data_IF_442195069171
#
_entry.id   IF_442195069171
#
_cell.length_a   1.000
_cell.length_b   1.000
_cell.length_c   1.000
_cell.angle_alpha   90.00
_cell.angle_beta   90.00
_cell.angle_gamma   90.00
#
_symmetry.space_group_name_H-M   'P 1'
#
loop_
_entity.id
_entity.type
_entity.pdbx_description
1 polymer ?
#
# COMPACT_ATOMS: atom_id res chain seq x y z
N UNK A 1 -15.25 -35.30 3.28
CA UNK A 1 -15.35 -34.71 4.66
C UNK A 1 -16.68 -34.83 5.47
N UNK A 2 -16.44 -34.67 6.41
CA UNK A 2 -17.63 -35.08 7.07
C UNK A 2 -18.47 -33.36 7.35
N UNK A 3 -19.98 -33.57 7.44
CA UNK A 3 -20.07 -32.01 7.92
C UNK A 3 -19.92 -31.36 8.86
N UNK A 4 -19.46 -31.68 9.92
CA UNK A 4 -18.70 -31.58 11.72
C UNK A 4 -17.61 -31.21 10.81
N UNK A 5 -16.89 -31.55 10.01
CA UNK A 5 -15.73 -30.93 9.58
C UNK A 5 -15.94 -29.65 8.84
N UNK A 6 -16.51 -29.33 7.70
CA UNK A 6 -16.91 -28.13 7.09
C UNK A 6 -17.56 -27.14 8.17
N UNK A 7 -18.17 -27.40 9.14
CA UNK A 7 -18.47 -26.43 10.22
C UNK A 7 -17.42 -25.85 11.02
N UNK A 8 -16.43 -26.58 11.24
CA UNK A 8 -15.37 -25.78 11.56
C UNK A 8 -13.99 -25.23 11.73
N UNK A 9 -14.40 -25.83 9.90
CA UNK A 9 -13.53 -24.67 9.11
C UNK A 9 -14.27 -23.34 8.83
N UNK A 10 -15.66 -23.33 8.61
CA UNK A 10 -16.40 -22.34 9.14
C UNK A 10 -16.26 -21.37 9.91
N UNK A 11 -16.09 -21.95 11.36
CA UNK A 11 -16.37 -20.98 12.11
C UNK A 11 -14.71 -21.02 12.67
N UNK A 12 -13.88 -21.24 12.09
CA UNK A 12 -12.72 -21.10 12.26
C UNK A 12 -12.22 -19.71 11.23
N UNK A 13 -12.55 -19.88 9.98
CA UNK A 13 -13.10 -18.71 9.39
C UNK A 13 -13.61 -17.55 9.97
N UNK A 14 -14.56 -17.70 10.54
CA UNK A 14 -15.20 -16.99 10.65
C UNK A 14 -14.68 -16.03 12.41
N UNK A 15 -14.29 -16.81 13.57
CA UNK A 15 -13.66 -16.55 14.57
C UNK A 15 -12.06 -15.65 14.25
N UNK A 16 -11.45 -16.46 13.47
CA UNK A 16 -9.89 -15.76 12.72
C UNK A 16 -10.15 -14.20 12.18
N UNK A 17 -11.19 -13.96 11.23
CA UNK A 17 -12.21 -12.84 10.86
C UNK A 17 -12.65 -11.69 12.18
N UNK A 18 -13.18 -11.95 13.25
CA UNK A 18 -13.52 -11.30 14.17
C UNK A 18 -12.57 -10.69 14.93
N UNK A 19 -11.46 -12.06 15.68
CA UNK A 19 -10.21 -11.00 16.17
C UNK A 19 -9.53 -10.65 15.74
N UNK A 20 -9.60 -10.62 14.12
CA UNK A 20 -8.57 -9.64 13.21
C UNK A 20 -9.35 -8.42 12.79
N UNK A 21 -10.72 -8.25 13.37
CA UNK A 21 -11.26 -6.77 13.30
C UNK A 21 -11.36 -6.29 14.99
N UNK A 22 -11.17 -7.19 16.22
CA UNK A 22 -11.44 -6.63 17.49
C UNK A 22 -9.13 -6.15 17.19
N UNK A 23 -8.34 -6.50 16.80
CA UNK A 23 -7.32 -6.02 16.99
C UNK A 23 -6.92 -5.43 15.38
N UNK A 24 -7.54 -4.75 15.13
CA UNK A 24 -7.72 -3.62 13.77
C UNK A 24 -7.43 -2.50 13.98
N UNK A 25 -6.61 -2.05 15.28
CA UNK A 25 -6.49 -0.30 15.75
C UNK A 25 -4.91 -0.47 15.32
N UNK A 26 -4.35 0.87 15.16
CA UNK A 26 -3.47 1.68 14.83
C UNK A 26 -1.97 0.90 15.85
N UNK A 27 -2.19 0.70 17.06
CA UNK A 27 -1.55 0.13 18.49
C UNK A 27 -1.29 -1.13 17.71
N UNK A 28 -1.80 -1.82 17.26
CA UNK A 28 -1.69 -3.52 16.65
C UNK A 28 -0.64 -3.63 15.55
N UNK A 29 0.14 -2.57 14.81
CA UNK A 29 1.13 -2.78 13.95
C UNK A 29 2.23 -1.99 14.27
N UNK A 30 2.01 -1.00 15.51
CA UNK A 30 3.22 -0.57 16.17
C UNK A 30 3.58 -1.42 17.19
N UNK A 31 2.49 -1.99 17.82
CA UNK A 31 2.91 -2.76 19.07
C UNK A 31 1.92 -4.44 19.07
N UNK A 32 2.51 -5.36 18.34
CA UNK A 32 1.93 -6.27 17.36
C UNK A 32 1.40 -7.60 18.60
N UNK A 33 0.48 -7.97 18.65
CA UNK A 33 0.57 -9.28 19.55
C UNK A 33 1.04 -10.52 18.98
N UNK A 34 1.65 -11.23 19.56
CA UNK A 34 2.36 -12.35 18.48
C UNK A 34 1.65 -13.41 19.18
N UNK A 35 0.58 -13.70 19.98
CA UNK A 35 -0.14 -14.65 20.18
C UNK A 35 -1.47 -14.52 19.08
N UNK A 36 -2.23 -13.70 19.13
CA UNK A 36 -3.36 -13.66 19.07
C UNK A 36 -4.02 -12.59 17.70
N UNK A 37 -2.21 -12.08 17.57
CA UNK A 37 -2.20 -11.23 16.33
C UNK A 37 -2.71 -11.83 15.00
N UNK A 38 -3.11 -11.19 13.89
CA UNK A 38 -2.79 -11.75 12.79
C UNK A 38 -1.61 -12.44 12.74
N UNK A 39 -1.60 -13.59 11.82
CA UNK A 39 -0.53 -14.52 11.60
C UNK A 39 0.29 -14.66 12.76
N UNK A 40 -0.49 -14.41 14.25
CA UNK A 40 0.57 -14.36 15.31
C UNK A 40 0.21 -16.28 16.08
N UNK A 41 1.12 -16.51 16.69
CA UNK A 41 0.95 -18.35 17.30
C UNK A 41 -0.39 -18.74 17.41
N UNK A 42 -1.55 -18.07 17.81
CA UNK A 42 -3.08 -19.41 17.77
C UNK A 42 -2.87 -19.39 16.14
N UNK A 43 -3.07 -18.66 15.34
CA UNK A 43 -3.18 -19.10 14.01
C UNK A 43 -2.46 -19.56 13.50
N UNK A 44 -1.04 -19.50 13.92
CA UNK A 44 -0.30 -21.05 13.07
C UNK A 44 -0.75 -22.12 13.88
N UNK A 45 -0.56 -22.42 15.39
CA UNK A 45 -1.05 -23.18 15.67
C UNK A 45 -2.64 -24.30 15.21
N UNK A 46 -3.47 -23.07 14.99
CA UNK A 46 -4.88 -23.40 14.83
C UNK A 46 -4.39 -24.35 13.19
N UNK A 47 -3.99 -23.45 12.50
CA UNK A 47 -2.87 -24.33 10.99
C UNK A 47 -2.39 -25.48 10.77
N UNK A 48 -1.37 -25.08 11.62
CA UNK A 48 -0.82 -26.92 12.26
C UNK A 48 -1.67 -27.99 12.63
N UNK A 49 -2.33 -27.61 13.61
CA UNK A 49 -3.56 -28.76 14.02
C UNK A 49 -4.20 -29.12 13.48
N UNK A 50 -4.85 -28.45 12.25
CA UNK A 50 -6.15 -28.75 11.09
C UNK A 50 -5.03 -29.63 10.15
N UNK A 51 -3.97 -29.51 9.90
CA UNK A 51 -3.54 -30.76 9.12
C UNK A 51 -3.35 -31.86 9.95
N UNK A 52 -2.84 -32.38 10.82
CA UNK A 52 -3.53 -32.96 12.03
C UNK A 52 -4.05 -34.01 12.39
N UNK A 53 -5.10 -32.97 12.92
CA UNK A 53 -6.43 -33.47 13.08
C UNK A 53 -7.37 -33.77 11.70
N UNK A 54 -6.79 -33.71 10.40
CA UNK A 54 -8.05 -33.83 9.39
C UNK A 54 -6.99 -34.51 7.80
N UNK A 55 -5.69 -34.77 9.08
CA UNK A 55 -4.66 -35.70 7.82
C UNK A 55 -5.24 -36.40 5.91
N UNK A 56 -6.41 -36.99 6.17
CA UNK A 56 -6.56 -37.19 5.03
C UNK A 56 -7.37 -35.89 4.15
N UNK A 57 -7.60 -34.73 4.95
CA UNK A 57 -7.93 -33.88 4.12
C UNK A 57 -7.09 -32.89 3.62
N UNK A 58 -5.80 -33.21 4.26
CA UNK A 58 -4.31 -32.51 3.46
C UNK A 58 -3.69 -33.49 3.28
N UNK A 59 -3.69 -34.71 2.74
CA UNK A 59 -2.86 -35.66 2.00
C UNK A 59 -2.07 -35.46 0.46
N UNK A 60 -2.74 -34.24 0.12
CA UNK A 60 -2.35 -33.88 -1.40
C UNK A 60 -1.99 -32.58 -1.05
N UNK A 61 -2.01 -31.88 0.19
CA UNK A 61 -1.80 -30.77 0.07
C UNK A 61 0.01 -30.79 0.32
N UNK A 62 0.05 -29.14 -0.35
CA UNK A 62 1.67 -28.57 -0.53
C UNK A 62 2.31 -28.74 0.75
N UNK A 63 3.83 -28.80 0.98
CA UNK A 63 4.22 -29.00 1.86
C UNK A 63 4.48 -27.47 2.98
N UNK A 64 4.95 -26.57 2.06
CA UNK A 64 5.79 -25.41 2.23
C UNK A 64 4.94 -24.70 3.37
N UNK A 65 3.66 -24.53 2.80
CA UNK A 65 2.95 -23.53 3.85
C UNK A 65 3.10 -24.26 5.49
N UNK A 66 2.99 -25.39 5.36
CA UNK A 66 3.30 -25.79 6.73
C UNK A 66 4.74 -26.04 7.23
N UNK A 67 5.71 -25.79 6.62
CA UNK A 67 7.05 -25.95 6.67
C UNK A 67 7.53 -24.37 7.23
N UNK A 68 6.98 -22.99 6.24
CA UNK A 68 6.80 -22.02 6.68
C UNK A 68 6.10 -21.85 7.88
N UNK A 69 5.40 -22.07 8.37
CA UNK A 69 4.60 -22.04 9.83
C UNK A 69 4.59 -22.62 10.60
N UNK A 70 5.93 -23.62 10.54
CA UNK A 70 6.23 -24.20 11.93
C UNK A 70 7.81 -23.27 11.68
N UNK A 71 8.33 -22.98 10.59
CA UNK A 71 9.67 -22.13 11.61
C UNK A 71 9.61 -21.25 11.91
N UNK A 72 8.69 -19.67 11.46
CA UNK A 72 7.96 -18.87 11.99
C UNK A 72 7.46 -18.99 13.66
N UNK A 73 6.92 -20.09 13.86
CA UNK A 73 6.69 -20.61 15.19
C UNK A 73 7.18 -20.64 16.31
N UNK A 74 8.36 -21.48 15.87
CA UNK A 74 9.49 -21.47 16.49
C UNK A 74 10.50 -19.83 16.29
N UNK A 75 10.27 -19.14 16.05
CA UNK A 75 11.14 -17.78 15.96
C UNK A 75 10.09 -16.97 17.18
N UNK A 76 8.88 -16.67 16.48
CA UNK A 76 7.40 -15.92 17.19
C UNK A 76 7.35 -16.99 18.87
N UNK A 77 7.62 -18.04 18.88
CA UNK A 77 7.63 -18.29 20.77
C UNK A 77 9.20 -18.39 20.88
N UNK A 78 10.34 -17.72 20.56
CA UNK A 78 11.51 -17.58 21.21
C UNK A 78 11.28 -16.37 21.57
N UNK A 79 10.58 -15.46 20.42
CA UNK A 79 10.89 -13.77 21.20
C UNK A 79 9.53 -14.30 22.15
N UNK A 80 8.60 -14.14 22.23
CA UNK A 80 7.56 -14.65 22.99
C UNK A 80 8.37 -14.89 24.29
N UNK A 81 9.14 -16.38 24.31
CA UNK A 81 9.47 -16.77 25.57
C UNK A 81 10.30 -15.19 26.50
N UNK A 82 11.11 -14.63 25.59
CA UNK A 82 11.80 -13.46 25.61
C UNK A 82 11.15 -12.58 26.74
N UNK A 83 9.77 -11.89 25.83
CA UNK A 83 8.54 -11.13 26.10
C UNK A 83 8.54 -11.34 28.08
N UNK A 84 7.53 -13.00 27.77
CA UNK A 84 7.45 -13.29 28.98
C UNK A 84 8.58 -13.68 30.08
N UNK A 85 9.52 -12.77 30.09
CA UNK A 85 10.78 -13.05 31.06
C UNK A 85 11.05 -11.47 31.22
N UNK A 86 10.22 -10.42 30.25
CA UNK A 86 10.53 -8.84 30.86
C UNK A 86 9.22 -9.13 31.52
N UNK A 87 8.05 -9.29 30.98
CA UNK A 87 6.90 -8.99 31.81
C UNK A 87 6.03 -10.33 31.28
N UNK A 88 4.88 -10.18 31.88
CA UNK A 88 3.30 -11.07 31.72
C UNK A 88 2.77 -10.16 30.68
N UNK A 89 2.15 -10.68 29.30
CA UNK A 89 1.63 -10.73 28.01
C UNK A 89 2.02 -11.27 26.77
N UNK A 90 1.69 -10.78 25.99
CA UNK A 90 1.47 -10.73 24.10
C UNK A 90 1.98 -10.48 23.64
N UNK A 91 1.60 -8.74 23.75
CA UNK A 91 1.63 -7.30 23.41
C UNK A 91 3.27 -7.00 23.01
N UNK A 92 4.10 -6.86 22.10
CA UNK A 92 5.18 -6.29 22.07
C UNK A 92 4.91 -4.69 22.25
N UNK A 93 5.11 -4.40 23.36
CA UNK A 93 5.08 -2.92 23.65
C UNK A 93 6.70 -2.27 22.98
N UNK A 94 6.54 -0.78 22.61
CA UNK A 94 7.58 0.23 22.29
C UNK A 94 9.14 -0.07 23.10
N UNK A 95 8.60 -0.43 24.70
CA UNK A 95 9.80 -0.69 25.64
C UNK A 95 10.42 -1.92 25.34
N UNK A 96 9.29 -3.06 25.20
CA UNK A 96 9.92 -4.20 24.66
C UNK A 96 10.75 -4.26 23.16
N UNK A 97 10.15 -3.64 22.93
CA UNK A 97 10.98 -3.58 21.56
C UNK A 97 12.69 -3.35 21.29
N UNK A 98 12.86 -2.19 22.44
CA UNK A 98 14.27 -1.27 22.76
C UNK A 98 14.71 -2.89 23.25
N UNK A 99 14.30 -3.27 24.69
CA UNK A 99 15.04 -4.24 25.33
C UNK A 99 15.39 -6.03 24.79
N UNK A 100 14.28 -6.32 23.47
CA UNK A 100 14.42 -7.80 22.43
C UNK A 100 15.63 -7.02 21.80
N UNK A 101 15.43 -5.80 20.71
CA UNK A 101 16.41 -5.54 19.86
C UNK A 101 17.87 -5.44 20.14
N UNK A 102 17.82 -5.30 21.67
CA UNK A 102 19.35 -5.40 22.62
C UNK A 102 19.91 -6.63 22.60
N UNK A 103 19.25 -7.21 23.21
CA UNK A 103 19.18 -8.83 23.61
C UNK A 103 20.04 -9.65 23.01
N UNK A 104 18.81 -9.84 21.56
CA UNK A 104 19.02 -9.95 19.85
C UNK A 104 19.77 -9.60 19.01
N UNK A 105 20.76 -8.80 19.78
CA UNK A 105 21.93 -7.96 18.90
C UNK A 105 21.42 -7.46 17.52
N UNK A 106 20.11 -7.30 17.50
CA UNK A 106 19.76 -6.34 16.18
C UNK A 106 20.07 -5.21 16.52
N UNK A 107 20.30 -4.35 15.09
CA UNK A 107 20.52 -3.11 15.28
C UNK A 107 19.88 -2.45 15.45
N UNK A 108 18.26 -2.75 15.48
CA UNK A 108 17.47 -1.28 16.19
C UNK A 108 16.61 -2.01 16.85
N UNK A 109 15.23 -1.47 17.30
CA UNK A 109 13.80 -1.89 17.94
C UNK A 109 13.09 -1.66 16.34
N UNK A 110 13.67 -0.80 15.21
CA UNK A 110 12.93 -0.38 13.37
C UNK A 110 12.97 -2.35 13.05
N UNK A 111 14.44 -2.52 13.27
CA UNK A 111 14.83 -3.53 12.04
C UNK A 111 14.10 -4.91 13.33
N UNK A 112 14.25 -4.90 14.23
CA UNK A 112 13.32 -5.98 15.06
C UNK A 112 11.73 -6.04 14.65
N UNK A 113 10.81 -5.26 14.71
CA UNK A 113 9.95 -4.99 14.09
C UNK A 113 9.39 -5.06 12.65
N UNK A 114 10.67 -4.79 12.09
CA UNK A 114 10.78 -5.41 10.29
C UNK A 114 10.52 -6.56 10.39
N UNK A 115 11.09 -7.15 10.74
CA UNK A 115 11.39 -8.82 10.81
C UNK A 115 9.60 -9.57 11.40
N UNK A 116 9.46 -9.01 12.95
CA UNK A 116 7.96 -9.58 13.20
C UNK A 116 6.85 -9.27 12.47
N UNK A 117 6.57 -7.60 12.00
CA UNK A 117 5.80 -7.53 11.02
C UNK A 117 6.02 -8.29 9.68
N UNK A 118 7.00 -8.91 9.45
CA UNK A 118 7.31 -9.50 7.91
C UNK A 118 6.62 -11.13 8.44
N UNK A 119 7.36 -11.58 8.93
CA UNK A 119 6.57 -12.42 9.83
C UNK A 119 5.12 -13.20 9.68
N UNK A 120 4.56 -12.16 10.71
CA UNK A 120 3.60 -12.19 11.34
C UNK A 120 2.48 -11.94 9.53
N UNK A 121 2.85 -11.16 8.15
CA UNK A 121 2.17 -11.26 7.30
C UNK A 121 2.58 -12.77 6.73
N UNK A 122 3.36 -13.33 6.43
CA UNK A 122 3.98 -14.46 5.97
C UNK A 122 3.17 -15.43 6.96
N UNK A 123 3.23 -15.87 8.07
CA UNK A 123 2.27 -16.60 9.03
C UNK A 123 0.57 -16.58 8.23
N UNK A 124 0.16 -15.24 8.08
CA UNK A 124 -1.10 -14.48 8.30
C UNK A 124 -1.39 -15.07 6.65
N UNK A 125 -0.69 -15.19 5.61
CA UNK A 125 -1.13 -15.63 4.50
C UNK A 125 -1.11 -17.27 4.52
N UNK A 126 -0.13 -17.75 4.80
CA UNK A 126 -0.20 -19.37 5.10
C UNK A 126 -0.92 -19.75 5.55
N UNK A 127 -1.49 -19.21 6.94
CA UNK A 127 -2.81 -19.62 7.81
C UNK A 127 -4.26 -19.57 6.88
N UNK A 128 -4.02 -18.70 5.87
CA UNK A 128 -5.70 -18.70 5.28
C UNK A 128 -5.52 -19.24 4.44
N UNK A 129 -4.32 -19.68 3.80
CA UNK A 129 -4.36 -20.99 2.72
C UNK A 129 -4.56 -22.05 3.11
N UNK A 130 -4.03 -22.30 4.44
CA UNK A 130 -4.30 -23.91 5.12
C UNK A 130 -5.41 -24.46 5.32
N UNK A 131 -6.26 -22.93 5.97
CA UNK A 131 -7.51 -22.81 6.31
C UNK A 131 -8.75 -23.03 4.58
N UNK A 132 -8.19 -22.09 3.97
CA UNK A 132 -9.11 -22.37 2.47
C UNK A 132 -9.10 -23.77 1.96
N UNK A 133 -7.93 -24.07 1.84
CA UNK A 133 -7.28 -25.33 1.54
C UNK A 133 -8.24 -26.91 2.04
N UNK A 134 -8.57 -26.62 3.77
CA UNK A 134 -9.39 -27.56 4.31
C UNK A 134 -10.27 -27.35 4.11
N UNK A 135 -11.12 -26.40 4.15
CA UNK A 135 -12.19 -25.71 3.81
C UNK A 135 -13.01 -26.30 1.75
N UNK A 136 -11.72 -26.11 1.52
CA UNK A 136 -12.35 -26.64 0.09
C UNK A 136 -12.41 -27.94 -0.56
N UNK A 137 -13.45 -28.20 -1.77
CA UNK A 137 -14.21 -29.08 -2.51
C UNK A 137 -12.41 -29.97 -3.14
N UNK A 138 -12.52 -31.41 -3.34
CA UNK A 138 -10.84 -31.81 -4.36
C UNK A 138 -11.35 -30.96 -5.78
N UNK A 139 -12.44 -30.56 -5.85
CA UNK A 139 -12.73 -29.87 -7.37
C UNK A 139 -12.09 -28.84 -6.92
N UNK A 140 -12.67 -27.56 -6.26
CA UNK A 140 -12.07 -26.33 -6.01
C UNK A 140 -10.38 -26.63 -5.87
N UNK A 141 -9.85 -27.35 -4.90
CA UNK A 141 -8.15 -27.80 -4.88
C UNK A 141 -7.93 -28.24 -6.18
N UNK A 142 -8.64 -29.23 -7.10
CA UNK A 142 -7.72 -29.32 -8.59
C UNK A 142 -7.84 -28.22 -9.50
N UNK A 143 -8.60 -27.20 -9.37
CA UNK A 143 -9.05 -25.66 -10.14
C UNK A 143 -7.87 -24.98 -9.41
N UNK A 144 -6.70 -25.19 -8.36
CA UNK A 144 -6.27 -24.19 -7.79
C UNK A 144 -4.67 -24.19 -8.58
N UNK A 145 -4.54 -25.81 -9.15
CA UNK A 145 -3.18 -25.57 -10.11
C UNK A 145 -3.43 -25.22 -11.46
N UNK A 146 -3.80 -23.70 -12.00
CA UNK A 146 -3.83 -23.22 -13.23
C UNK A 146 -2.03 -23.02 -13.46
N UNK A 147 -2.02 -23.39 -14.88
CA UNK A 147 -1.07 -22.81 -15.50
C UNK A 147 -0.97 -21.34 -16.13
N UNK A 148 0.14 -20.76 -15.49
CA UNK A 148 0.09 -19.44 -16.15
C UNK A 148 1.17 -19.16 -17.43
N UNK A 149 0.74 -18.51 -18.25
CA UNK A 149 1.60 -18.25 -19.50
C UNK A 149 2.49 -16.88 -19.64
N UNK A 150 2.23 -16.06 -19.55
CA UNK A 150 2.70 -14.92 -19.10
C UNK A 150 2.32 -13.97 -17.99
N UNK A 151 3.05 -12.61 -17.53
CA UNK A 151 2.62 -11.60 -16.71
C UNK A 151 1.31 -11.21 -16.60
N UNK A 152 0.71 -11.27 -18.44
CA UNK A 152 -0.34 -10.61 -18.13
C UNK A 152 -1.58 -11.44 -17.79
N UNK A 153 -1.49 -12.94 -18.09
CA UNK A 153 -2.34 -14.14 -17.59
C UNK A 153 -2.38 -14.05 -16.43
N UNK A 154 -1.48 -14.10 -15.25
CA UNK A 154 -1.12 -13.70 -14.07
C UNK A 154 -1.81 -12.70 -13.92
N UNK A 155 -1.71 -11.53 -14.35
CA UNK A 155 -2.64 -10.20 -13.78
C UNK A 155 -4.12 -10.33 -14.01
N UNK A 156 -4.21 -10.41 -15.56
CA UNK A 156 -5.82 -11.43 -15.80
C UNK A 156 -6.69 -12.33 -14.91
N UNK A 157 -5.42 -13.71 -14.37
CA UNK A 157 -6.08 -14.43 -13.57
C UNK A 157 -6.74 -13.92 -12.28
N UNK A 158 -5.51 -12.90 -11.72
CA UNK A 158 -5.80 -12.49 -9.98
C UNK A 158 -6.61 -11.54 -10.02
N UNK A 159 -7.20 -11.39 -11.12
CA UNK A 159 -7.93 -9.60 -11.20
C UNK A 159 -9.54 -10.82 -11.03
N UNK A 160 -9.74 -11.92 -12.47
CA UNK A 160 -10.95 -12.54 -12.21
C UNK A 160 -11.38 -13.09 -11.36
N UNK A 161 -10.62 -13.55 -10.30
CA UNK A 161 -10.78 -14.46 -8.78
C UNK A 161 -8.85 -14.53 -8.09
N UNK A 162 -9.24 -13.43 -7.21
CA UNK A 162 -8.13 -13.13 -6.20
C UNK A 162 -8.52 -13.90 -5.25
N UNK A 163 -8.56 -15.58 -5.10
CA UNK A 163 -8.46 -16.43 -4.02
C UNK A 163 -7.12 -16.48 -3.44
N UNK A 164 -6.76 -17.32 -2.25
CA UNK A 164 -5.98 -17.36 -1.98
C UNK A 164 -5.02 -18.39 -2.19
N UNK A 165 -5.67 -19.28 -2.66
CA UNK A 165 -5.41 -20.58 -3.68
C UNK A 165 -4.76 -19.81 -5.17
N UNK A 166 -4.85 -19.39 -5.63
CA UNK A 166 -4.45 -18.68 -6.88
C UNK A 166 -3.16 -17.17 -6.10
N UNK A 167 -3.25 -16.49 -5.65
CA UNK A 167 -2.50 -15.90 -4.93
C UNK A 167 -0.97 -16.80 -4.28
N UNK A 168 -1.50 -18.15 -4.04
CA UNK A 168 -0.25 -18.60 -3.20
C UNK A 168 0.69 -19.40 -4.74
N UNK A 169 0.05 -19.64 -5.97
CA UNK A 169 0.70 -20.15 -6.96
C UNK A 169 1.61 -18.77 -7.62
N UNK A 170 1.31 -18.15 -7.69
CA UNK A 170 1.68 -16.42 -8.09
C UNK A 170 2.56 -16.52 -7.12
N UNK A 171 2.77 -16.24 -6.10
CA UNK A 171 3.60 -15.92 -5.03
C UNK A 171 5.34 -16.55 -4.89
N UNK A 172 4.91 -17.98 -5.55
CA UNK A 172 5.69 -19.10 -5.48
C UNK A 172 6.44 -18.91 -6.58
N UNK A 173 5.92 -17.86 -8.10
CA UNK A 173 6.49 -17.75 -9.10
C UNK A 173 6.74 -16.93 -10.01
N UNK A 174 6.67 -15.66 -8.78
CA UNK A 174 6.67 -14.92 -9.21
C UNK A 174 7.68 -14.10 -9.62
N UNK A 175 9.14 -14.10 -8.96
CA UNK A 175 10.32 -13.89 -10.17
C UNK A 175 10.76 -14.45 -11.17
N UNK A 176 9.84 -15.48 -11.82
CA UNK A 176 9.99 -16.01 -12.92
C UNK A 176 9.28 -15.19 -13.94
N UNK A 177 8.23 -14.34 -13.12
CA UNK A 177 7.56 -13.91 -14.55
C UNK A 177 8.37 -12.28 -15.36
N UNK A 178 9.25 -11.98 -14.02
CA UNK A 178 9.48 -10.56 -14.31
C UNK A 178 10.92 -10.70 -15.42
N UNK A 179 11.61 -11.72 -15.04
CA UNK A 179 12.96 -12.38 -14.95
C UNK A 179 12.79 -11.95 -17.11
N UNK A 180 12.33 -12.45 -17.78
CA UNK A 180 11.95 -11.97 -18.96
C UNK A 180 12.18 -11.00 -19.71
N UNK A 181 11.49 -9.98 -18.78
CA UNK A 181 10.58 -8.93 -19.22
C UNK A 181 11.87 -7.93 -19.29
N UNK A 182 11.90 -6.92 -20.34
CA UNK A 182 12.35 -6.04 -20.44
C UNK A 182 11.76 -4.52 -19.48
N UNK A 183 12.51 -3.56 -19.43
CA UNK A 183 11.77 -2.64 -18.01
C UNK A 183 10.58 -2.10 -18.76
N UNK A 184 10.75 -1.67 -20.31
CA UNK A 184 9.22 -1.34 -21.36
C UNK A 184 8.39 -2.09 -20.88
N UNK A 185 8.48 -3.70 -21.11
CA UNK A 185 7.68 -4.74 -20.66
C UNK A 185 6.68 -4.74 -19.04
N UNK A 186 7.76 -4.86 -18.38
CA UNK A 186 7.04 -4.40 -16.84
C UNK A 186 6.12 -2.90 -16.91
N UNK A 187 7.22 -1.78 -17.25
CA UNK A 187 6.21 -0.98 -17.22
C UNK A 187 4.75 -0.73 -17.82
N UNK A 188 4.84 -1.33 -18.84
CA UNK A 188 3.19 -1.61 -19.71
C UNK A 188 2.33 -2.50 -18.55
N UNK A 189 2.96 -3.51 -18.09
CA UNK A 189 2.17 -4.24 -17.45
C UNK A 189 1.63 -3.95 -15.72
N UNK A 190 2.54 -2.70 -15.17
CA UNK A 190 2.41 -2.47 -14.25
C UNK A 190 0.81 -1.01 -15.03
N UNK A 191 1.24 -0.25 -16.20
CA UNK A 191 0.06 0.30 -16.22
C UNK A 191 -1.27 -0.89 -16.37
N UNK A 192 -1.38 -1.67 -16.96
CA UNK A 192 -2.65 -2.68 -17.22
C UNK A 192 -3.21 -3.43 -16.10
N UNK A 193 -2.44 -3.33 -15.01
CA UNK A 193 -2.84 -3.55 -13.71
C UNK A 193 -3.41 -2.86 -12.94
N UNK A 194 -3.24 -1.17 -13.19
CA UNK A 194 -3.52 -0.52 -12.12
C UNK A 194 -3.95 0.61 -12.98
N UNK A 195 -4.18 1.00 -14.27
CA UNK A 195 -4.75 2.35 -15.01
C UNK A 195 -6.43 2.26 -14.83
N UNK A 196 -6.79 0.99 -15.43
CA UNK A 196 -8.21 1.08 -14.90
C UNK A 196 -8.27 1.23 -13.14
N UNK A 197 -10.12 1.47 -12.66
CA UNK A 197 -10.25 0.90 -11.24
C UNK A 197 -10.63 -0.81 -11.23
N UNK A 198 -9.71 -1.09 -10.33
CA UNK A 198 -9.39 -2.68 -9.87
C UNK A 198 -10.15 -2.49 -8.69
N UNK A 199 -11.03 -4.15 -8.24
CA UNK A 199 -11.58 -4.43 -6.81
C UNK A 199 -10.12 -4.16 -6.27
N UNK A 200 -11.12 -4.10 -4.92
CA UNK A 200 -9.81 -3.83 -3.63
C UNK A 200 -9.27 -5.09 -3.08
N UNK A 201 -9.72 -6.67 -3.52
CA UNK A 201 -9.66 -8.06 -3.35
C UNK A 201 -8.28 -8.24 -4.45
N UNK A 202 -8.07 -7.30 -5.89
CA UNK A 202 -7.00 -7.55 -6.40
C UNK A 202 -6.00 -6.48 -6.19
N UNK A 203 -5.94 -5.42 -5.73
CA UNK A 203 -5.22 -4.57 -4.98
C UNK A 203 -4.43 -5.27 -3.93
N UNK A 204 -5.29 -5.83 -2.89
CA UNK A 204 -4.55 -6.79 -2.25
C UNK A 204 -3.91 -8.04 -2.68
N UNK A 205 -4.11 -8.79 -3.84
CA UNK A 205 -3.54 -9.57 -4.13
C UNK A 205 -2.49 -9.43 -4.89
N UNK A 206 -2.56 -7.85 -5.60
CA UNK A 206 -0.87 -8.10 -6.00
C UNK A 206 0.20 -7.81 -4.56
N UNK A 207 -0.29 -7.12 -3.78
CA UNK A 207 0.71 -6.88 -2.75
C UNK A 207 0.81 -8.24 -1.67
N UNK A 208 -0.21 -10.07 -1.77
CA UNK A 208 -0.23 -10.59 -1.07
C UNK A 208 0.65 -11.59 -1.92
N UNK A 209 0.88 -11.64 -3.39
CA UNK A 209 1.17 -12.21 -4.35
C UNK A 209 2.62 -12.06 -4.00
N UNK A 210 3.41 -10.81 -3.69
CA UNK A 210 4.67 -10.29 -3.96
C UNK A 210 4.53 -9.48 -5.67
N UNK A 211 3.38 -9.71 -6.32
CA UNK A 211 3.95 -8.77 -7.65
C UNK A 211 4.35 -7.34 -7.41
N UNK A 212 3.42 -6.70 -6.43
CA UNK A 212 4.56 -5.13 -6.00
C UNK A 212 5.91 -5.49 -6.15
N UNK A 213 6.29 -6.20 -5.83
CA UNK A 213 8.41 -6.19 -5.57
C UNK A 213 8.86 -6.62 -7.08
N UNK A 214 8.02 -7.44 -7.74
CA UNK A 214 8.21 -7.53 -9.13
C UNK A 214 8.39 -5.75 -9.97
N UNK A 215 7.32 -5.77 -9.72
CA UNK A 215 7.57 -4.02 -10.60
C UNK A 215 8.45 -3.29 -9.68
N UNK A 216 8.51 -3.19 -8.55
CA UNK A 216 9.13 -2.48 -7.84
C UNK A 216 10.43 -2.88 -7.11
N UNK A 217 11.09 -3.20 -7.34
CA UNK A 217 12.12 -3.59 -6.08
C UNK A 217 11.96 -3.26 -4.77
N UNK A 218 11.98 -2.40 -4.69
CA UNK A 218 11.91 -1.40 -3.03
C UNK A 218 10.65 -1.54 -2.50
N UNK A 219 9.90 -2.24 -2.59
CA UNK A 219 9.18 -2.88 -1.81
C UNK A 219 9.94 -3.75 -0.92
N UNK A 220 10.51 -4.65 -1.74
CA UNK A 220 11.40 -5.57 -0.56
C UNK A 220 11.77 -4.75 0.47
N UNK A 221 12.44 -3.50 0.79
CA UNK A 221 13.34 -3.11 1.57
C UNK A 221 12.55 -2.51 2.53
N UNK A 222 10.65 -1.82 1.58
CA UNK A 222 9.86 -1.41 2.88
C UNK A 222 9.23 -2.36 3.75
N UNK A 223 9.33 -3.44 3.33
CA UNK A 223 8.29 -5.00 4.00
C UNK A 223 8.48 -4.71 5.11
N UNK A 224 7.25 -4.62 6.03
CA UNK A 224 6.95 -4.80 7.32
C UNK A 224 7.71 -4.00 7.97
N UNK A 225 8.01 -2.80 7.36
CA UNK A 225 8.95 -1.51 7.91
C UNK A 225 7.50 -0.15 8.64
N UNK A 226 8.18 -0.30 10.02
CA UNK A 226 7.09 0.07 11.16
C UNK A 226 7.25 2.00 10.74
N UNK A 227 6.44 2.96 11.45
CA UNK A 227 6.99 4.30 11.17
C UNK A 227 6.23 4.40 12.67
N UNK A 228 7.20 4.62 13.78
CA UNK A 228 7.01 5.47 14.79
C UNK A 228 6.16 6.53 15.33
N UNK A 229 5.33 6.91 14.77
CA UNK A 229 3.93 8.25 14.83
C UNK A 229 2.84 7.71 14.83
N UNK A 230 2.22 8.42 15.84
CA UNK A 230 1.37 8.21 16.41
C UNK A 230 -0.36 7.63 15.01
N UNK A 231 0.01 8.60 13.76
CA UNK A 231 -1.01 8.50 12.84
C UNK A 231 -1.18 7.10 12.13
N UNK A 232 0.26 6.50 12.25
CA UNK A 232 0.30 5.41 10.90
C UNK A 232 0.00 3.91 11.67
N UNK A 233 -0.71 3.52 10.91
CA UNK A 233 -1.19 1.95 11.86
C UNK A 233 -0.48 0.56 10.67
N UNK A 234 -0.14 1.31 9.38
CA UNK A 234 -0.05 0.44 8.56
C UNK A 234 1.83 0.04 8.48
N UNK A 235 2.43 -0.96 8.43
CA UNK A 235 3.19 -0.83 8.44
C UNK A 235 4.03 0.00 6.39
N UNK A 236 4.96 0.58 6.16
CA UNK A 236 5.12 1.50 5.33
C UNK A 236 4.29 0.67 3.46
N UNK A 237 4.80 -0.57 3.38
CA UNK A 237 4.60 -1.52 2.28
C UNK A 237 2.94 -1.56 2.18
N UNK A 238 2.06 -2.20 3.33
CA UNK A 238 0.98 -1.71 3.69
C UNK A 238 0.00 -0.60 3.27
N UNK A 239 1.01 0.59 3.64
CA UNK A 239 0.32 1.61 3.63
C UNK A 239 0.56 2.20 2.53
N UNK A 240 1.30 2.14 1.58
CA UNK A 240 1.16 2.51 -0.13
C UNK A 240 0.10 1.31 -0.79
N UNK A 241 -0.51 0.21 -0.20
CA UNK A 241 -1.51 -0.43 -0.79
C UNK A 241 -2.75 -0.19 -0.70
N UNK A 242 -2.72 0.33 1.08
CA UNK A 242 -3.97 0.98 1.28
C UNK A 242 -4.53 2.47 0.50
N UNK A 243 -3.34 2.92 0.33
CA UNK A 243 -3.42 4.10 -0.75
C UNK A 243 -3.47 4.11 -1.79
N UNK A 244 -3.07 3.10 -2.27
CA UNK A 244 -3.94 2.78 -3.64
C UNK A 244 -5.40 2.71 -3.75
N UNK A 245 -5.88 1.88 -2.95
CA UNK A 245 -6.96 1.47 -2.74
C UNK A 245 -7.98 2.70 -1.81
N UNK A 246 -7.27 3.82 -1.38
CA UNK A 246 -7.94 5.21 -1.42
C UNK A 246 -7.97 5.83 -2.43
N UNK A 247 -7.29 5.72 -3.40
CA UNK A 247 -7.00 6.46 -4.24
C UNK A 247 -8.49 6.32 -5.47
N UNK A 248 -8.37 4.67 -5.50
CA UNK A 248 -9.44 4.43 -6.01
C UNK A 248 -11.13 4.74 -5.24
N UNK A 249 -11.14 4.47 -4.14
CA UNK A 249 -12.61 5.24 -3.51
C UNK A 249 -12.69 6.28 -3.59
N UNK A 250 -11.87 7.25 -3.74
CA UNK A 250 -11.84 8.49 -4.07
C UNK A 250 -12.14 8.67 -5.49
N UNK A 251 -11.54 8.19 -6.85
CA UNK A 251 -12.24 8.18 -7.74
C UNK A 251 -13.55 7.51 -8.13
N UNK A 252 -13.91 6.51 -7.71
CA UNK A 252 -15.51 5.84 -7.41
C UNK A 252 -16.36 6.50 -6.83
N UNK A 253 -16.06 7.26 -5.20
CA UNK A 253 -17.15 7.63 -4.68
C UNK A 253 -17.22 9.00 -4.46
N UNK A 254 -16.71 10.06 -5.51
CA UNK A 254 -17.18 11.73 -5.38
C UNK A 254 -18.18 11.99 -5.08
N UNK A 255 -18.99 11.20 -4.43
CA UNK A 255 -20.53 11.27 -4.36
C UNK A 255 -20.95 11.40 -2.60
N UNK A 256 -20.13 10.64 -2.10
CA UNK A 256 -19.75 10.29 -0.71
C UNK A 256 -19.83 11.47 0.37
N UNK A 257 -19.64 11.51 1.96
CA UNK A 257 -19.59 12.23 2.59
C UNK A 257 -18.20 12.06 2.93
N UNK A 258 -17.17 11.15 2.88
CA UNK A 258 -16.35 10.73 2.80
C UNK A 258 -14.81 11.08 2.99
N UNK A 259 -14.97 12.12 2.23
CA UNK A 259 -14.05 13.28 1.83
C UNK A 259 -14.16 14.53 2.58
N UNK A 260 -15.46 15.00 3.11
CA UNK A 260 -15.84 16.08 3.29
C UNK A 260 -15.60 17.00 2.20
N UNK A 261 -15.45 18.41 2.30
CA UNK A 261 -14.94 19.62 1.55
C UNK A 261 -14.30 19.25 0.86
N UNK A 262 -13.24 18.55 0.86
CA UNK A 262 -12.37 18.13 0.08
C UNK A 262 -12.65 17.49 -1.16
N UNK A 263 -13.74 16.53 -1.34
CA UNK A 263 -14.20 15.88 -1.80
C UNK A 263 -14.80 16.83 -3.67
N UNK A 264 -15.23 17.89 -3.43
CA UNK A 264 -15.40 18.77 -3.85
C UNK A 264 -14.26 19.23 -4.91
N UNK A 265 -13.25 18.87 -4.60
CA UNK A 265 -11.86 19.10 -5.87
C UNK A 265 -12.15 18.12 -6.80
N UNK A 266 -12.43 16.72 -6.68
CA UNK A 266 -12.07 15.99 -7.45
C UNK A 266 -13.08 15.95 -8.72
N UNK A 267 -14.15 16.54 -8.43
CA UNK A 267 -14.87 16.80 -9.38
C UNK A 267 -14.16 17.26 -10.62
N UNK A 268 -13.01 18.12 -10.52
CA UNK A 268 -12.14 18.12 -11.61
C UNK A 268 -11.14 17.84 -11.86
N UNK A 269 -11.07 16.55 -11.73
CA UNK A 269 -10.15 15.56 -12.38
C UNK A 269 -10.70 14.76 -13.17
N UNK A 270 -9.90 14.55 -14.35
CA UNK A 270 -9.72 13.81 -15.00
C UNK A 270 -9.30 12.33 -15.21
N UNK A 271 -9.28 11.55 -15.95
CA UNK A 271 -8.49 9.98 -16.17
C UNK A 271 -6.77 10.04 -15.66
N UNK A 272 -6.19 10.93 -16.45
CA UNK A 272 -5.19 11.15 -16.24
C UNK A 272 -4.78 11.78 -14.97
N UNK A 273 -5.41 12.25 -14.32
CA UNK A 273 -5.36 13.24 -13.02
C UNK A 273 -5.39 11.66 -11.99
N UNK A 274 -6.03 11.12 -12.14
CA UNK A 274 -6.53 10.06 -11.54
C UNK A 274 -5.56 9.00 -11.61
N UNK A 275 -4.83 9.12 -13.30
CA UNK A 275 -3.52 7.92 -13.03
C UNK A 275 -2.34 8.60 -12.33
N UNK A 276 -2.06 9.83 -12.80
CA UNK A 276 -1.16 10.68 -11.69
C UNK A 276 -1.16 9.99 -10.12
N UNK A 277 -2.31 10.58 -9.71
CA UNK A 277 -2.91 9.98 -7.95
C UNK A 277 -2.19 8.55 -7.60
N UNK A 278 -2.94 7.61 -8.29
CA UNK A 278 -2.65 5.91 -8.31
C UNK A 278 -0.46 5.75 -8.42
N UNK A 279 0.05 6.19 -9.63
CA UNK A 279 1.30 6.20 -9.51
C UNK A 279 1.85 6.94 -8.38
N UNK A 280 1.17 8.57 -7.96
CA UNK A 280 2.20 8.85 -6.93
C UNK A 280 1.87 7.80 -5.32
N UNK A 281 0.35 6.86 -5.35
CA UNK A 281 0.42 6.14 -4.17
C UNK A 281 1.04 5.33 -4.25
N UNK A 282 2.12 4.55 -5.37
CA UNK A 282 3.09 3.88 -5.13
C UNK A 282 4.53 4.10 -5.19
N UNK A 283 4.95 5.50 -4.98
CA UNK A 283 6.19 6.22 -5.18
C UNK A 283 6.29 7.42 -3.71
N UNK A 284 5.19 7.75 -3.52
CA UNK A 284 5.17 8.61 -2.44
C UNK A 284 6.06 8.40 -1.32
N UNK A 285 6.35 7.17 -0.03
CA UNK A 285 6.75 6.46 0.61
C UNK A 285 7.98 5.65 0.46
N UNK A 286 8.17 5.03 -0.73
CA UNK A 286 8.61 4.36 -1.64
C UNK A 286 10.22 3.59 -1.00
N UNK A 287 10.95 5.48 -1.14
CA UNK A 287 11.99 5.34 -0.45
C UNK A 287 12.40 5.77 0.99
N UNK A 288 11.18 5.24 2.07
CA UNK A 288 11.27 5.18 3.74
C UNK A 288 12.54 4.92 3.82
N UNK A 289 13.33 4.56 5.05
CA UNK A 289 14.34 3.76 5.24
C UNK A 289 15.56 3.95 4.65
N UNK A 290 15.45 4.62 3.64
CA UNK A 290 16.90 4.87 2.80
C UNK A 290 17.53 6.12 3.82
N UNK A 291 18.72 6.81 3.79
CA UNK A 291 19.36 7.58 4.18
C UNK A 291 19.10 9.12 3.28
N UNK A 292 18.73 10.40 3.89
CA UNK A 292 18.30 11.22 3.22
C UNK A 292 16.62 11.67 3.00
N UNK A 293 16.61 12.17 2.74
CA UNK A 293 14.60 12.87 2.44
C UNK A 293 14.20 11.97 1.50
N UNK A 294 13.29 11.04 1.78
CA UNK A 294 12.26 9.88 1.01
C UNK A 294 11.52 10.35 0.30
N UNK A 295 11.03 12.24 0.05
CA UNK A 295 10.14 12.31 -0.96
C UNK A 295 11.26 12.83 -1.68
N UNK A 296 12.64 13.47 -1.78
CA UNK A 296 13.20 13.45 -2.88
C UNK A 296 13.70 12.13 -3.29
N UNK A 297 14.22 11.37 -2.55
CA UNK A 297 14.91 9.74 -2.84
C UNK A 297 13.35 8.99 -4.00
N UNK A 298 12.23 9.51 -3.35
CA UNK A 298 11.13 8.30 -4.08
C UNK A 298 11.00 9.72 -5.63
N UNK A 299 11.20 10.80 -5.63
CA UNK A 299 11.15 11.49 -6.75
C UNK A 299 12.64 10.81 -7.80
N UNK A 300 13.81 10.77 -7.48
CA UNK A 300 14.50 9.83 -7.89
C UNK A 300 14.24 8.76 -8.58
N UNK A 301 13.18 7.52 -7.88
CA UNK A 301 12.97 6.70 -8.44
C UNK A 301 12.02 6.78 -9.38
N UNK A 302 11.02 7.73 -9.74
CA UNK A 302 10.34 8.05 -10.39
C UNK A 302 11.12 8.84 -11.48
N UNK A 303 11.96 9.07 -11.77
CA UNK A 303 13.06 9.59 -12.62
C UNK A 303 13.27 8.28 -13.57
N UNK A 304 13.91 7.22 -12.50
CA UNK A 304 14.94 6.27 -12.74
C UNK A 304 13.87 5.53 -13.76
N UNK A 305 12.55 4.59 -12.96
CA UNK A 305 11.86 4.13 -13.31
C UNK A 305 10.97 4.37 -14.38
N UNK A 306 10.57 5.53 -14.81
CA UNK A 306 9.66 6.36 -15.78
C UNK A 306 10.50 6.70 -17.02
N UNK A 307 11.74 6.75 -17.11
CA UNK A 307 12.99 7.09 -17.89
C UNK A 307 12.56 5.15 -18.15
N UNK A 308 13.50 4.07 -17.99
CA UNK A 308 13.14 2.96 -18.41
C UNK A 308 12.06 2.31 -18.72
N UNK A 309 10.84 2.60 -18.59
CA UNK A 309 9.70 2.45 -18.42
C UNK A 309 8.90 2.83 -19.73
N UNK A 310 9.43 4.57 -20.57
CA UNK A 310 9.64 4.81 -21.34
C UNK A 310 7.99 5.79 -21.37
N UNK A 311 7.82 5.99 -20.14
CA UNK A 311 6.33 6.81 -20.01
C UNK A 311 6.92 8.42 -20.64
N UNK A 312 5.56 9.13 -20.65
CA UNK A 312 6.29 10.16 -21.20
C UNK A 312 6.08 11.28 -20.50
N UNK A 313 7.24 12.08 -20.69
CA UNK A 313 8.02 12.99 -19.81
C UNK A 313 6.85 13.90 -18.72
N UNK A 314 5.86 14.78 -19.61
CA UNK A 314 4.88 15.34 -18.96
C UNK A 314 4.52 14.40 -17.48
N UNK A 315 3.92 13.14 -18.06
CA UNK A 315 3.82 12.43 -17.13
C UNK A 315 4.54 11.75 -15.53
N UNK A 316 6.36 12.04 -15.90
CA UNK A 316 7.14 11.86 -14.89
C UNK A 316 7.10 13.13 -14.25
N UNK A 317 7.20 14.34 -14.73
CA UNK A 317 7.21 15.44 -14.20
C UNK A 317 6.06 15.96 -13.22
N UNK A 318 4.99 15.64 -13.80
CA UNK A 318 3.92 15.70 -12.82
C UNK A 318 3.84 14.96 -11.23
N UNK A 319 4.43 13.12 -11.48
CA UNK A 319 4.08 12.02 -10.57
C UNK A 319 5.34 12.31 -9.65
N UNK A 320 6.73 13.28 -10.19
CA UNK A 320 8.30 13.31 -9.48
C UNK A 320 7.81 14.68 -9.01
N UNK A 321 6.91 15.33 -9.30
CA UNK A 321 6.74 16.95 -8.63
C UNK A 321 5.85 16.65 -7.20
N UNK A 322 4.78 15.70 -7.58
CA UNK A 322 4.13 15.10 -6.50
C UNK A 322 4.29 14.88 -5.33
N UNK A 323 5.39 13.31 -5.50
CA UNK A 323 5.82 12.86 -4.98
C UNK A 323 7.34 13.67 -4.08
N UNK A 324 7.61 14.55 -4.49
CA UNK A 324 9.01 15.30 -3.75
C UNK A 324 8.08 16.69 -3.18
N UNK A 325 6.69 16.87 -3.53
CA UNK A 325 5.76 17.61 -2.27
C UNK A 325 4.99 16.99 -1.78
N UNK A 326 4.91 15.75 -1.89
CA UNK A 326 3.45 15.24 -0.98
C UNK A 326 3.12 15.82 0.40
N UNK A 327 4.35 16.32 1.28
CA UNK A 327 3.97 16.72 2.42
C UNK A 327 4.06 18.13 2.83
N UNK A 328 3.94 18.84 1.88
CA UNK A 328 3.61 20.34 2.03
C UNK A 328 2.91 21.02 2.36
N UNK A 329 1.91 20.26 1.99
CA UNK A 329 0.68 20.61 2.20
C UNK A 329 -0.64 20.48 3.20
N UNK A 330 0.44 19.20 4.02
CA UNK A 330 -0.10 18.95 5.04
C UNK A 330 0.45 19.43 5.93
N UNK A 331 1.49 20.01 5.60
CA UNK A 331 2.02 20.55 6.85
C UNK A 331 1.85 22.44 6.97
N UNK A 332 1.53 22.78 5.82
CA UNK A 332 1.06 23.77 5.61
C UNK A 332 -0.38 24.29 5.91
N UNK A 333 -1.41 23.18 6.42
CA UNK A 333 -3.03 22.91 6.67
C UNK A 333 -2.72 22.59 7.98
N UNK A 334 -1.54 22.00 8.51
CA UNK A 334 -2.14 21.33 10.00
C UNK A 334 -1.23 21.47 11.15
N UNK A 335 0.28 22.08 10.45
CA UNK A 335 1.34 22.42 11.53
C UNK A 335 1.98 23.80 11.16
N UNK A 336 1.10 24.73 10.74
CA UNK A 336 1.53 25.68 10.48
C UNK A 336 0.29 26.82 10.42
N UNK A 337 0.76 28.21 10.13
CA UNK A 337 -0.80 29.14 10.17
C UNK A 337 -0.97 29.16 8.97
N UNK A 338 -2.51 28.57 8.34
CA UNK A 338 -2.85 28.46 6.90
C UNK A 338 -3.32 29.57 6.25
N UNK A 339 -3.72 31.22 7.32
CA UNK A 339 -4.12 32.00 6.66
C UNK A 339 -2.93 33.07 6.48
N UNK A 340 -1.61 32.59 6.67
CA UNK A 340 -0.46 33.11 6.61
C UNK A 340 0.22 33.41 5.36
N UNK A 341 0.07 35.29 4.75
CA UNK A 341 0.96 34.85 3.28
C UNK A 341 1.70 34.54 3.17
N UNK A 342 2.64 34.34 4.46
CA UNK A 342 4.50 33.77 4.26
C UNK A 342 4.26 32.19 3.73
N UNK A 343 3.33 31.89 4.44
CA UNK A 343 3.12 29.86 3.78
C UNK A 343 2.18 30.18 2.62
N UNK A 344 1.62 31.20 2.24
CA UNK A 344 0.88 31.25 0.60
C UNK A 344 2.30 31.21 -0.07
N UNK A 345 3.33 32.62 -0.05
CA UNK A 345 4.42 32.10 -0.85
C UNK A 345 5.68 31.54 -0.60
N UNK A 346 5.66 30.41 -0.03
CA UNK A 346 6.06 29.49 -0.04
C UNK A 346 5.94 28.05 -0.62
N UNK A 347 4.25 28.19 -0.58
CA UNK A 347 3.76 27.36 -1.36
C UNK A 347 4.04 27.27 -2.53
N UNK A 348 3.80 29.12 -3.40
CA UNK A 348 3.80 29.34 -4.62
C UNK A 348 5.41 29.31 -5.17
N UNK A 349 6.46 29.43 -4.48
CA UNK A 349 7.84 29.05 -4.76
C UNK A 349 8.34 27.50 -5.20
N UNK A 350 7.61 26.67 -4.64
CA UNK A 350 7.41 25.55 -4.51
C UNK A 350 6.59 24.99 -5.81
N UNK A 351 5.32 25.56 -6.33
CA UNK A 351 4.70 25.60 -7.89
C UNK A 351 3.36 25.30 -6.91
N UNK A 352 3.15 25.54 -6.13
CA UNK A 352 1.69 24.57 -6.17
C UNK A 352 0.53 25.40 -5.95
N UNK A 353 0.46 25.49 -7.23
CA UNK A 353 -0.97 25.60 -8.61
C UNK A 353 -2.06 25.17 -8.67
N UNK A 354 -2.48 25.83 -9.25
CA UNK A 354 -3.47 25.29 -10.64
C UNK A 354 -3.96 24.15 -10.30
N UNK A 355 -3.47 22.98 -11.18
CA UNK A 355 -3.88 21.55 -11.15
C UNK A 355 -2.89 20.45 -9.92
N UNK A 356 -1.49 21.37 -9.64
CA UNK A 356 -1.17 21.06 -8.64
C UNK A 356 -1.31 21.03 -7.15
N UNK A 357 -2.16 22.09 -6.61
CA UNK A 357 -2.39 22.16 -5.45
C UNK A 357 -4.02 21.64 -5.71
N UNK A 358 -4.73 21.21 -7.02
CA UNK A 358 -5.88 20.44 -6.54
C UNK A 358 -5.31 18.50 -6.38
N UNK A 359 -4.21 18.51 -6.95
CA UNK A 359 -3.77 17.12 -6.75
C UNK A 359 -2.85 16.85 -5.60
N UNK A 360 -2.43 17.62 -4.87
CA UNK A 360 -1.94 17.97 -3.49
C UNK A 360 -3.14 17.89 -2.33
N UNK A 361 -3.92 18.59 -2.36
CA UNK A 361 -5.04 18.66 -1.73
C UNK A 361 -5.71 17.21 -1.71
N UNK A 362 -6.19 16.70 -2.92
CA UNK A 362 -7.02 15.07 -2.93
C UNK A 362 -6.06 14.50 -2.05
N UNK A 363 -4.43 14.26 -2.77
CA UNK A 363 -3.58 13.08 -2.20
C UNK A 363 -3.16 13.11 -0.39
N UNK A 364 -3.14 14.56 -0.29
CA UNK A 364 -3.03 14.55 1.27
C UNK A 364 -3.94 14.37 2.06
N UNK A 365 -5.31 14.28 1.56
CA UNK A 365 -6.35 14.36 2.39
C UNK A 365 -6.17 12.21 2.23
N UNK A 366 -6.12 11.96 1.06
CA UNK A 366 -6.22 10.05 0.72
C UNK A 366 -5.22 9.55 1.31
N UNK A 367 -3.92 10.33 1.61
CA UNK A 367 -2.64 9.86 2.43
C UNK A 367 -3.01 9.75 4.16
N UNK A 368 -3.19 10.55 4.38
CA UNK A 368 -3.63 10.95 5.97
C UNK A 368 -4.89 9.41 5.99
N UNK A 369 -6.04 9.52 5.42
CA UNK A 369 -6.93 8.78 5.33
C UNK A 369 -6.39 7.45 5.59
N UNK A 370 -5.32 6.87 4.74
CA UNK A 370 -4.63 5.42 4.51
C UNK A 370 -3.87 5.52 5.84
N UNK A 371 -3.33 6.43 6.17
CA UNK A 371 -2.39 5.90 7.67
C UNK A 371 -3.46 5.83 8.68
N UNK A 372 -4.98 6.24 8.32
CA UNK A 372 -6.05 6.00 9.72
C UNK A 372 -7.00 6.01 8.92
N UNK A 373 -8.05 5.15 8.90
CA UNK A 373 -9.33 5.80 8.28
C UNK A 373 -10.07 6.62 9.09
N UNK A 374 -9.43 6.53 10.62
CA UNK A 374 -10.28 7.54 11.41
C UNK A 374 -9.48 9.34 11.66
N UNK A 375 -8.47 8.78 10.92
CA UNK A 375 -7.57 10.25 11.16
C UNK A 375 -7.85 11.59 9.92
N UNK A 376 -9.03 10.46 9.07
CA UNK A 376 -9.49 11.60 8.07
C UNK A 376 -10.75 11.92 8.72
N UNK A 377 -10.92 13.64 9.17
CA UNK A 377 -12.44 14.21 9.82
C UNK A 377 -12.63 15.30 8.99
N UNK A 378 -14.21 15.69 9.13
CA UNK A 378 -14.50 16.65 8.64
C UNK A 378 -13.68 17.79 8.73
N UNK A 379 -13.08 18.18 9.99
CA UNK A 379 -12.69 19.42 10.40
C UNK A 379 -11.40 19.63 9.43
N UNK A 380 -10.54 18.17 9.34
CA UNK A 380 -9.45 18.42 8.85
C UNK A 380 -9.45 18.52 7.17
N UNK A 381 -11.03 18.45 7.21
CA UNK A 381 -11.25 18.23 5.44
C UNK A 381 -11.55 19.86 4.80
N UNK A 382 -12.29 20.49 6.30
CA UNK A 382 -12.72 21.58 6.28
C UNK A 382 -11.64 23.01 5.81
N UNK A 383 -10.65 22.39 6.81
CA UNK A 383 -8.94 23.55 7.25
C UNK A 383 -8.21 23.07 5.36
N UNK A 384 -8.29 21.95 5.07
CA UNK A 384 -7.59 21.55 4.25
C UNK A 384 -8.28 22.49 2.42
N UNK A 385 -9.48 22.23 2.08
CA UNK A 385 -10.19 23.44 1.51
C UNK A 385 -10.04 24.62 1.72
N UNK A 386 -10.17 25.07 2.75
CA UNK A 386 -10.36 26.52 3.20
C UNK A 386 -8.88 26.98 2.25
N UNK A 387 -7.68 25.96 2.92
CA UNK A 387 -6.50 26.64 2.26
C UNK A 387 -6.01 26.41 1.03
N UNK A 388 -7.07 25.96 0.23
CA UNK A 388 -6.87 25.40 -1.23
C UNK A 388 -7.97 26.82 -1.89
N UNK A 389 -9.04 27.24 -1.06
CA UNK A 389 -9.67 28.57 -0.83
C UNK A 389 -9.07 29.64 -1.46
N UNK A 390 -8.44 30.07 -0.24
CA UNK A 390 -7.31 30.93 -0.06
C UNK A 390 -6.06 31.25 -1.02
N UNK A 391 -5.65 29.69 -1.69
CA UNK A 391 -4.36 29.91 -2.46
C UNK A 391 -5.02 30.10 -4.04
N UNK A 392 -6.49 30.17 -4.10
CA UNK A 392 -7.39 30.60 -5.43
C UNK A 392 -7.69 31.68 -5.48
N UNK A 393 -7.79 32.41 -4.17
CA UNK A 393 -8.19 34.13 -4.02
C UNK A 393 -7.22 35.15 -4.63
N UNK A 394 -8.05 36.23 -5.27
CA UNK A 394 -7.22 37.36 -5.69
C UNK A 394 -5.72 37.78 -4.99
N UNK A 395 -6.30 37.55 -3.83
CA UNK A 395 -5.52 38.12 -3.23
C UNK A 395 -4.05 36.91 -2.31
N UNK A 396 -4.21 35.80 -2.78
CA UNK A 396 -2.55 34.79 -2.47
C UNK A 396 -2.26 34.96 -4.00
N UNK A 397 -3.24 35.04 -5.19
CA UNK A 397 -2.67 34.87 -6.31
C UNK A 397 -2.09 36.40 -7.33
N UNK A 398 -1.87 37.47 -6.66
CA UNK A 398 -1.21 38.69 -6.74
C UNK A 398 -0.34 38.73 -5.57
N UNK A 399 0.48 38.03 -4.59
CA UNK A 399 1.37 37.63 -4.19
C UNK A 399 2.56 36.43 -5.11
N UNK A 400 1.83 36.02 -5.38
CA UNK A 400 2.71 35.01 -6.59
C UNK A 400 3.48 35.81 -8.14
N UNK A 401 2.41 37.21 -8.59
CA UNK A 401 3.24 37.83 -9.23
C UNK A 401 4.44 38.73 -9.02
N UNK A 402 4.58 38.77 -7.34
CA UNK A 402 5.21 39.55 -7.17
C UNK A 402 6.56 38.58 -6.66
N UNK A 403 6.32 37.69 -7.14
CA UNK A 403 8.01 36.63 -6.96
C UNK A 403 8.11 35.93 -8.06
N UNK A 404 7.79 36.70 -8.88
CA UNK A 404 8.21 35.93 -10.53
C UNK A 404 8.77 36.87 -11.22
N UNK A 405 9.59 38.03 -10.63
CA UNK A 405 9.98 39.25 -11.32
C UNK A 405 11.47 38.53 -11.68
N UNK A 406 11.71 37.41 -11.22
CA UNK A 406 13.32 36.90 -11.26
C UNK A 406 12.39 35.61 -12.80
N UNK A 407 13.39 35.94 -14.16
CA UNK A 407 13.08 35.12 -15.23
C UNK A 407 13.83 33.82 -15.11
N UNK A 408 13.59 32.74 -15.08
CA UNK A 408 13.28 31.74 -15.68
C UNK A 408 13.10 31.21 -16.43
N UNK A 409 13.60 30.59 -17.44
CA UNK A 409 13.37 30.24 -18.69
C UNK A 409 11.40 29.92 -19.32
N UNK A 410 10.81 30.77 -20.05
CA UNK A 410 9.78 30.76 -20.14
C UNK A 410 8.80 29.53 -20.76
N UNK A 411 8.15 29.08 -20.50
CA UNK A 411 7.24 27.92 -20.82
C UNK A 411 6.27 28.50 -21.77
N UNK A 412 6.70 28.88 -22.86
CA UNK A 412 5.28 29.44 -24.13
C UNK A 412 4.20 28.03 -24.15
N UNK A 413 3.42 28.71 -23.62
CA UNK A 413 2.39 27.96 -24.22
C UNK A 413 2.11 27.56 -26.01
N UNK A 414 2.65 26.47 -26.11
CA UNK A 414 2.17 25.92 -27.30
C UNK A 414 1.07 25.22 -27.81
N UNK A 415 -0.32 26.40 -28.05
CA UNK A 415 -1.62 25.95 -29.09
C UNK A 415 -0.57 25.35 -30.17
N UNK A 416 -0.67 24.00 -30.37
CA UNK A 416 -0.89 23.60 -31.63
C UNK A 416 -2.21 22.38 -31.86
N UNK A 417 -3.18 22.99 -32.79
CA UNK A 417 -4.00 22.26 -33.53
C UNK A 417 -3.51 21.52 -33.99
N UNK A 418 -3.40 20.20 -34.05
CA UNK A 418 -3.51 19.07 -34.81
C UNK A 418 -4.41 18.55 -35.23
N UNK A 419 -5.39 18.69 -36.15
CA UNK A 419 -6.22 17.61 -36.87
C UNK A 419 -5.96 15.94 -37.28
N UNK A 420 -7.33 15.42 -36.70
CA UNK A 420 -7.11 14.20 -37.66
C UNK A 420 -5.81 13.08 -37.54
N UNK A 421 -6.68 11.71 -37.28
CA UNK A 421 -6.20 10.65 -38.05
C UNK A 421 -5.00 10.18 -37.34
N UNK A 422 -4.71 9.16 -36.52
CA UNK A 422 -4.73 7.74 -36.44
C UNK A 422 -5.23 7.06 -35.56
N UNK A 423 -5.91 6.49 -35.83
CA UNK A 423 -6.84 5.36 -35.03
C UNK A 423 -5.54 4.45 -34.54
N UNK A 424 -4.73 3.99 -33.55
CA UNK A 424 -4.09 3.32 -32.87
C UNK A 424 -5.08 2.31 -32.10
N UNK A 425 -5.82 0.97 -32.62
CA UNK A 425 -6.93 0.15 -32.05
C UNK A 425 -5.97 -0.02 -30.31
N UNK A 426 -7.23 0.29 -29.62
CA UNK A 426 -6.91 -0.49 -28.23
C UNK A 426 -7.92 -1.72 -28.44
N UNK A 427 -7.17 -3.03 -28.76
CA UNK A 427 -7.73 -4.09 -29.01
C UNK A 427 -7.35 -5.04 -27.25
N UNK A 428 -8.45 -5.68 -26.96
CA UNK A 428 -8.59 -6.18 -25.04
C UNK A 428 -7.67 -6.95 -25.13
#
# INVERSE_FOLDING_TARGET
>A
MSSRGREIFKALRAEREERRKRQDSIANYLEPNLKFGAGGLRDIEQALALRKLFADAFRDADPYPFEVLAEIKEELLYLRCYLHLLRSGDVLTAQDQLELARRLNMGSARELMTFIQSELERASFYADWVVAYGAASRKARGNAHETFSSLNDVLYKLRENPSVFRQFEIRRTVNDWFKPLSAVEIGRALQRALYEPQDDAYLVGLYRTRLLEGFLPEFKQIRGLVQHDHYHRFTVDAHLVQTLREVQRAQSSLKGRTWGAVGKLAKELGPHDWWVLKLTALFHDLAKGRKGDHSSEGAKLVDKYFAQWEYPEGLREDVRWLVDNHLILSTAAFRQNPQAQSTWKRLFERGVEGRRLTWLALFTAIDIRSTNPEAWTDWKAQLLYDLVQNLRSPRAQSLQRTSSTRPGPSSKARRTGFLRSTRFCWSL
#
